data_IF_171771747840
#
_entry.id   IF_171771747840
#
_cell.length_a   1.000
_cell.length_b   1.000
_cell.length_c   1.000
_cell.angle_alpha   90.00
_cell.angle_beta   90.00
_cell.angle_gamma   90.00
#
_symmetry.space_group_name_H-M   'P 1'
#
loop_
_entity.id
_entity.type
_entity.pdbx_description
1 polymer ?
#
# COMPACT_ATOMS: atom_id res chain seq x y z
N UNK A 1 13.97 -6.44 9.74
CA UNK A 1 12.66 -6.02 9.98
C UNK A 1 12.62 -6.19 11.38
N UNK A 2 13.67 -6.79 12.39
CA UNK A 2 13.36 -6.72 13.69
C UNK A 2 13.46 -5.18 14.38
N UNK A 3 14.09 -4.34 13.47
CA UNK A 3 14.09 -2.94 13.63
C UNK A 3 12.61 -1.78 13.60
N UNK A 4 11.39 -2.60 12.91
CA UNK A 4 10.40 -1.64 13.04
C UNK A 4 9.34 -1.51 14.16
N UNK A 5 9.54 -2.65 14.89
CA UNK A 5 9.05 -2.64 16.07
C UNK A 5 9.37 -1.69 17.44
N UNK A 6 10.83 -1.13 16.74
CA UNK A 6 12.11 -0.23 18.18
C UNK A 6 11.76 0.89 17.61
N UNK A 7 11.40 1.46 16.48
CA UNK A 7 10.90 2.97 16.18
C UNK A 7 10.02 3.44 17.55
N UNK A 8 10.20 4.88 17.50
CA UNK A 8 9.05 5.43 18.60
C UNK A 8 8.15 5.57 17.73
N UNK A 9 7.30 5.08 16.27
CA UNK A 9 6.45 5.38 15.88
C UNK A 9 4.98 4.96 16.81
N UNK A 10 3.57 4.98 16.58
CA UNK A 10 2.55 4.57 16.98
C UNK A 10 2.61 3.19 16.31
N UNK A 11 2.20 1.72 16.87
CA UNK A 11 1.97 0.53 16.64
C UNK A 11 1.31 0.21 15.19
N UNK A 12 0.07 1.29 15.52
CA UNK A 12 -0.71 1.27 13.51
C UNK A 12 0.22 1.50 12.62
N UNK A 13 1.30 3.01 12.59
CA UNK A 13 2.30 2.88 11.51
C UNK A 13 3.64 1.64 11.92
N UNK A 14 3.93 1.28 12.56
CA UNK A 14 4.83 -0.10 12.79
C UNK A 14 4.15 -1.15 11.97
N UNK A 15 3.07 -1.52 12.11
CA UNK A 15 2.12 -2.48 11.45
C UNK A 15 2.25 -1.67 9.96
N UNK A 16 1.56 -0.96 9.35
CA UNK A 16 1.59 -0.25 8.12
C UNK A 16 2.97 -0.49 7.51
N UNK A 17 4.28 -0.28 7.82
CA UNK A 17 5.32 -0.29 7.27
C UNK A 17 6.08 -1.89 7.42
N UNK A 18 5.29 -2.39 8.34
CA UNK A 18 5.93 -3.84 8.46
C UNK A 18 4.92 -4.38 6.87
N UNK A 19 3.74 -4.09 6.49
CA UNK A 19 2.95 -4.55 5.74
C UNK A 19 3.43 -4.13 4.00
N UNK A 20 4.04 -2.90 4.49
CA UNK A 20 4.33 -2.20 3.20
C UNK A 20 6.00 -2.95 2.69
N UNK A 21 6.40 -3.29 4.03
CA UNK A 21 7.83 -4.06 3.22
C UNK A 21 7.55 -5.64 3.06
N UNK A 22 6.55 -6.23 3.54
CA UNK A 22 6.51 -7.54 2.76
C UNK A 22 5.53 -7.38 1.82
N UNK A 23 5.25 -6.51 0.82
CA UNK A 23 4.16 -6.28 0.04
C UNK A 23 2.47 -7.07 0.15
N UNK A 24 2.41 -7.20 1.83
CA UNK A 24 1.04 -7.68 2.12
C UNK A 24 -0.08 -6.72 2.57
N UNK A 25 0.03 -5.45 1.86
CA UNK A 25 -0.97 -4.42 1.77
C UNK A 25 -1.91 -4.90 1.35
N UNK A 26 -3.49 -4.72 1.38
CA UNK A 26 -4.13 -5.12 0.32
C UNK A 26 -4.57 -4.09 -1.08
N UNK A 27 -3.36 -3.70 -1.49
CA UNK A 27 -2.91 -3.18 -2.44
C UNK A 27 -3.93 -4.31 -3.89
N UNK A 28 -4.59 -3.78 -4.81
CA UNK A 28 -4.68 -4.21 -6.05
C UNK A 28 -3.67 -5.32 -6.86
N UNK A 29 -3.02 -4.62 -6.89
CA UNK A 29 -1.57 -5.91 -7.21
C UNK A 29 -1.41 -6.76 -6.40
N UNK A 30 -1.16 -6.65 -4.94
CA UNK A 30 -1.29 -7.85 -3.88
C UNK A 30 -2.97 -8.68 -3.84
N UNK A 31 -4.16 -8.38 -4.54
CA UNK A 31 -5.03 -8.68 -4.53
C UNK A 31 -5.45 -10.06 -6.01
N UNK A 32 -4.63 -9.17 -7.01
CA UNK A 32 -4.83 -10.03 -7.99
C UNK A 32 -3.71 -11.11 -7.95
N UNK A 33 -2.40 -10.67 -7.55
CA UNK A 33 -1.23 -11.78 -7.22
C UNK A 33 -1.76 -13.27 -6.25
N UNK A 34 -2.85 -12.98 -5.72
CA UNK A 34 -3.83 -13.98 -4.89
C UNK A 34 -4.90 -14.43 -5.43
N UNK A 35 -5.00 -14.18 -6.90
CA UNK A 35 -6.44 -14.59 -7.73
C UNK A 35 -7.28 -13.80 -7.19
N UNK A 36 -7.59 -13.09 -6.54
CA UNK A 36 -8.74 -12.39 -6.06
C UNK A 36 -9.15 -11.82 -7.30
N UNK A 37 -9.93 -11.49 -8.11
CA UNK A 37 -10.28 -10.84 -9.38
C UNK A 37 -10.64 -9.18 -8.76
N UNK A 38 -9.45 -8.38 -8.68
CA UNK A 38 -10.32 -7.24 -8.47
C UNK A 38 -9.94 -6.33 -9.75
N UNK A 39 -10.31 -5.51 -10.36
CA UNK A 39 -9.71 -4.17 -10.88
C UNK A 39 -8.64 -3.59 -11.16
N UNK A 40 -7.88 -3.52 -12.01
CA UNK A 40 -6.07 -3.50 -11.92
C UNK A 40 -6.33 -1.67 -11.38
N UNK A 41 -7.30 -0.82 -11.63
CA UNK A 41 -6.88 0.55 -11.87
C UNK A 41 -7.26 0.93 -9.53
N UNK A 42 -6.72 1.70 -9.78
CA UNK A 42 -6.33 2.66 -8.44
C UNK A 42 -7.72 3.13 -8.01
N UNK A 43 -8.12 2.37 -6.75
CA UNK A 43 -9.78 2.81 -6.52
C UNK A 43 -9.69 4.43 -6.27
N UNK A 44 -8.80 4.83 -5.83
CA UNK A 44 -8.43 6.71 -5.19
C UNK A 44 -8.51 7.46 -6.67
N UNK A 45 -8.15 7.33 -7.99
CA UNK A 45 -7.63 8.10 -9.23
C UNK A 45 -8.27 7.42 -10.13
N UNK A 46 -8.77 6.17 -10.08
CA UNK A 46 -9.73 5.66 -11.11
C UNK A 46 -8.78 5.71 -12.72
N UNK A 47 -7.42 6.09 -12.48
CA UNK A 47 -6.60 6.54 -14.11
C UNK A 47 -5.20 5.79 -14.05
N UNK A 48 -4.75 5.46 -12.92
CA UNK A 48 -3.62 4.56 -13.42
C UNK A 48 -4.06 3.42 -12.86
N UNK A 49 -2.76 1.84 -12.73
CA UNK A 49 -3.39 1.02 -12.27
C UNK A 49 -2.62 0.76 -10.20
N UNK A 50 -3.45 0.13 -9.58
CA UNK A 50 -2.56 0.21 -8.31
C UNK A 50 -1.46 -0.61 -7.58
N UNK A 51 -0.30 0.44 -7.67
CA UNK A 51 1.12 -0.21 -7.36
C UNK A 51 1.02 0.05 -5.72
N UNK A 52 1.65 0.02 -5.12
CA UNK A 52 2.36 0.34 -3.98
C UNK A 52 3.16 2.14 -4.38
N UNK A 53 4.11 2.03 -4.99
CA UNK A 53 3.82 3.13 -5.91
C UNK A 53 3.38 4.01 -5.72
N UNK A 54 2.22 3.85 -6.46
CA UNK A 54 1.21 4.94 -7.13
C UNK A 54 0.37 5.23 -5.95
N UNK A 55 0.14 4.22 -5.21
CA UNK A 55 -0.80 4.59 -3.88
C UNK A 55 -0.36 5.78 -2.92
N UNK A 56 1.13 5.09 -2.35
CA UNK A 56 1.97 6.28 -1.53
C UNK A 56 2.70 7.60 -2.12
N UNK A 57 2.91 7.73 -3.32
CA UNK A 57 3.90 8.23 -4.02
C UNK A 57 3.67 9.19 -5.22
N UNK A 58 2.74 8.80 -6.41
CA UNK A 58 2.39 8.39 -7.62
C UNK A 58 0.61 9.00 -8.09
N UNK A 59 -0.18 8.87 -6.75
CA UNK A 59 -1.90 8.62 -7.04
C UNK A 59 -1.77 10.01 -6.52
N UNK A 60 -2.49 11.18 -7.48
CA UNK A 60 -2.87 12.64 -7.44
C UNK A 60 -3.56 13.21 -6.29
N UNK A 61 -3.94 11.94 -5.24
CA UNK A 61 -5.28 12.10 -4.60
C UNK A 61 -4.17 11.92 -3.03
N UNK A 62 -3.54 11.26 -3.18
CA UNK A 62 -2.20 11.05 -2.08
C UNK A 62 -1.61 11.85 -2.00
N UNK A 63 -1.00 12.70 -3.21
CA UNK A 63 -0.06 14.07 -3.02
C UNK A 63 -1.00 15.58 -2.37
N UNK A 64 -2.46 15.50 -2.16
CA UNK A 64 -2.96 16.49 -1.86
C UNK A 64 -3.21 16.06 -0.45
N UNK A 65 -2.34 15.59 0.05
CA UNK A 65 -2.55 15.30 1.93
C UNK A 65 -1.51 16.54 2.47
#
# INVERSE_FOLDING_TARGET
>A
LAHIWHLKIPPKAGLLQWRLLHNALPSVDNLLRRGIPSDSTCVMCSEQPETLLHLFFNCPIADYV
#
